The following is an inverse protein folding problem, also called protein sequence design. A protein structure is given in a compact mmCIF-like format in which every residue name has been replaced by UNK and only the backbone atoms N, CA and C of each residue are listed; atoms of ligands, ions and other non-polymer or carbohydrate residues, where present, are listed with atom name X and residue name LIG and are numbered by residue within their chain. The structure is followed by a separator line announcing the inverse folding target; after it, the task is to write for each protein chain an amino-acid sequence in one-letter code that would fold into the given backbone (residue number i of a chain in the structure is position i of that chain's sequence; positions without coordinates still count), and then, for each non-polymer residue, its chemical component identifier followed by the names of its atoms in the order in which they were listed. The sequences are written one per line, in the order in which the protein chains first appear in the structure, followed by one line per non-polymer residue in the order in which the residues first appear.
data_IF_550469854195
#
_entry.id   IF_550469854195
#
_cell.length_a   1.000
_cell.length_b   1.000
_cell.length_c   1.000
_cell.angle_alpha   90.00
_cell.angle_beta   90.00
_cell.angle_gamma   90.00
#
_symmetry.space_group_name_H-M   'P 1'
#
loop_
_entity.id
_entity.type
_entity.pdbx_description
1 polymer ?
#
# COMPACT_ATOMS: atom_id res chain seq x y z
N UNK A 1 -15.49 -0.92 -23.68
CA UNK A 1 -14.31 -0.02 -23.03
C UNK A 1 -14.41 -0.45 -21.32
N UNK A 2 -15.22 -0.60 -20.71
CA UNK A 2 -15.51 -1.08 -19.35
C UNK A 2 -14.66 -2.80 -19.29
N UNK A 3 -15.12 -3.53 -19.82
CA UNK A 3 -14.44 -4.71 -19.86
C UNK A 3 -12.76 -5.30 -20.54
N UNK A 4 -12.40 -4.34 -21.04
CA UNK A 4 -11.23 -4.36 -21.37
C UNK A 4 -10.22 -3.96 -19.79
N UNK A 5 -11.27 -2.58 -19.43
CA UNK A 5 -10.02 -2.27 -17.83
C UNK A 5 -10.17 -3.19 -16.81
N UNK A 6 -11.02 -4.19 -16.82
CA UNK A 6 -11.48 -5.37 -15.32
C UNK A 6 -10.65 -6.44 -16.58
N UNK A 7 -10.19 -6.93 -17.23
CA UNK A 7 -9.55 -7.91 -17.82
C UNK A 7 -8.07 -7.80 -17.36
N UNK A 8 -7.35 -8.20 -16.47
CA UNK A 8 -6.00 -7.91 -16.56
C UNK A 8 -5.23 -6.81 -15.57
N UNK A 9 -6.23 -5.90 -14.41
CA UNK A 9 -6.15 -5.08 -14.08
C UNK A 9 -6.60 -5.18 -12.65
N UNK A 10 -5.96 -6.37 -12.07
CA UNK A 10 -5.81 -6.44 -10.74
C UNK A 10 -6.18 -5.25 -9.54
N UNK A 11 -5.20 -3.80 -10.09
CA UNK A 11 -5.45 -2.80 -9.04
C UNK A 11 -6.65 -2.47 -9.08
N UNK A 12 -7.59 -2.03 -10.12
CA UNK A 12 -8.48 -1.53 -10.64
C UNK A 12 -9.67 -2.13 -10.00
N UNK A 13 -9.82 -3.85 -10.55
CA UNK A 13 -10.74 -4.18 -9.40
C UNK A 13 -10.63 -3.90 -8.12
N UNK A 14 -9.73 -4.05 -7.18
CA UNK A 14 -9.94 -4.20 -6.24
C UNK A 14 -10.14 -2.80 -5.52
N UNK A 15 -9.77 -1.81 -6.12
CA UNK A 15 -10.11 -0.41 -5.86
C UNK A 15 -11.72 -0.04 -6.07
N UNK A 16 -12.31 -0.85 -7.18
CA UNK A 16 -13.70 -0.93 -7.43
C UNK A 16 -14.10 -1.64 -6.28
N UNK A 17 -14.02 -2.50 -5.79
CA UNK A 17 -14.25 -3.26 -5.13
C UNK A 17 -14.45 -2.70 -3.22
N UNK A 18 -13.57 -1.94 -3.09
CA UNK A 18 -13.18 -1.62 -2.00
C UNK A 18 -14.20 -0.12 -1.90
N UNK A 19 -14.20 0.88 -3.19
CA UNK A 19 -15.43 1.73 -3.72
C UNK A 19 -16.79 1.26 -2.87
N UNK A 20 -17.22 0.28 -3.49
CA UNK A 20 -18.68 -0.14 -3.56
C UNK A 20 -18.60 -0.43 -2.10
N UNK A 21 -17.65 -1.04 -1.33
CA UNK A 21 -17.50 -1.39 0.31
C UNK A 21 -17.45 -0.29 1.50
N UNK A 22 -17.07 0.95 0.35
CA UNK A 22 -16.58 2.26 1.77
C UNK A 22 -17.90 2.99 2.18
N UNK A 23 -19.03 2.66 1.63
CA UNK A 23 -20.32 3.18 2.74
C UNK A 23 -20.08 2.46 3.78
N UNK A 24 -20.15 0.85 3.58
CA UNK A 24 -20.85 0.06 4.66
C UNK A 24 -19.23 0.49 5.93
N UNK A 25 -18.04 0.66 5.13
CA UNK A 25 -16.81 0.99 6.08
C UNK A 25 -17.00 2.11 6.70
N UNK A 26 -17.60 3.17 6.05
CA UNK A 26 -17.46 4.51 6.74
C UNK A 26 -18.21 4.54 8.05
N UNK A 27 -19.59 3.57 7.88
CA UNK A 27 -20.75 3.41 8.93
C UNK A 27 -20.12 2.80 10.04
N UNK A 28 -19.26 1.53 9.66
CA UNK A 28 -18.90 1.32 10.88
C UNK A 28 -17.76 1.93 11.78
N UNK A 29 -16.81 2.67 10.83
CA UNK A 29 -15.95 3.53 11.38
C UNK A 29 -16.48 4.91 12.00
N UNK A 30 -17.64 4.92 12.08
CA UNK A 30 -18.41 6.72 12.37
C UNK A 30 -19.04 5.80 13.72
N UNK A 31 -18.84 4.56 14.26
CA UNK A 31 -19.64 4.04 15.22
C UNK A 31 -18.81 3.28 16.04
N UNK A 32 -17.58 2.99 15.58
CA UNK A 32 -16.70 2.05 16.85
C UNK A 32 -15.55 3.56 17.36
N UNK A 33 -15.42 2.95 18.70
CA UNK A 33 -14.55 3.90 19.15
C UNK A 33 -13.18 3.49 18.54
N UNK A 34 -11.86 4.71 18.42
CA UNK A 34 -10.55 4.57 18.42
C UNK A 34 -9.94 3.21 18.34
N UNK A 35 -10.43 3.06 20.25
CA UNK A 35 -9.56 1.99 20.31
C UNK A 35 -9.74 0.76 19.85
N UNK A 36 -11.36 0.17 19.53
CA UNK A 36 -11.27 -0.63 19.08
C UNK A 36 -11.09 -0.94 18.09
N UNK A 37 -11.23 0.00 17.09
CA UNK A 37 -10.41 -0.01 15.23
C UNK A 37 -8.97 0.08 15.93
N UNK A 38 -8.30 0.03 16.68
CA UNK A 38 -6.84 -0.40 16.67
C UNK A 38 -6.95 -1.45 16.99
N UNK A 39 -7.59 -1.89 17.62
CA UNK A 39 -7.38 -3.66 18.34
C UNK A 39 -8.02 -4.70 16.71
N UNK A 40 -9.02 -3.64 15.84
CA UNK A 40 -9.40 -4.61 14.87
C UNK A 40 -7.96 -4.52 13.89
N UNK A 41 -7.47 -3.11 13.82
CA UNK A 41 -5.97 -3.12 12.78
C UNK A 41 -5.10 -4.43 13.23
N UNK A 42 -4.63 -4.00 14.34
CA UNK A 42 -3.68 -4.77 15.10
C UNK A 42 -4.09 -6.29 14.49
N UNK A 43 -5.61 -6.61 14.94
CA UNK A 43 -5.69 -8.66 14.62
C UNK A 43 -5.65 -8.48 12.89
N UNK A 44 -6.31 -7.38 12.28
CA UNK A 44 -5.93 -7.62 10.47
C UNK A 44 -4.53 -8.10 10.32
N UNK A 45 -3.66 -7.34 10.63
CA UNK A 45 -2.21 -7.30 10.33
C UNK A 45 -1.58 -8.48 11.41
N UNK A 46 -1.72 -8.93 12.00
CA UNK A 46 -1.32 -10.30 12.57
C UNK A 46 -2.13 -11.35 11.76
N UNK A 47 -2.73 -11.27 11.26
CA UNK A 47 -3.75 -12.47 10.56
C UNK A 47 -2.57 -12.39 9.42
N UNK A 48 -2.72 -11.21 8.59
CA UNK A 48 -2.00 -10.96 7.16
C UNK A 48 -0.47 -11.59 7.05
N UNK A 49 0.05 -11.31 8.58
CA UNK A 49 1.52 -11.39 8.41
C UNK A 49 1.62 -12.58 8.83
N UNK A 50 0.49 -13.10 10.03
CA UNK A 50 0.98 -15.18 10.19
C UNK A 50 0.63 -16.21 8.72
N UNK A 51 -0.42 -15.61 8.33
CA UNK A 51 -1.51 -16.68 7.27
C UNK A 51 -0.83 -16.41 5.89
N UNK A 52 -1.13 -14.78 5.43
CA UNK A 52 -0.31 -14.58 4.36
C UNK A 52 0.96 -14.43 4.20
N UNK A 53 1.94 -13.79 5.12
CA UNK A 53 3.44 -13.37 4.53
C UNK A 53 4.30 -14.61 5.55
N UNK A 54 4.37 -14.75 6.97
CA UNK A 54 5.09 -16.20 7.32
C UNK A 54 4.75 -17.61 6.18
N UNK A 55 3.10 -17.96 6.67
CA UNK A 55 2.89 -19.27 5.78
C UNK A 55 2.48 -19.65 4.44
N UNK A 56 2.39 -18.27 4.22
CA UNK A 56 1.70 -18.20 2.65
C UNK A 56 0.74 -18.92 1.80
N UNK A 57 -0.10 -19.92 3.15
CA UNK A 57 -1.21 -20.39 2.88
C UNK A 57 -2.72 -19.82 2.21
N UNK A 58 -2.59 -18.04 2.32
CA UNK A 58 -4.03 -17.77 2.53
C UNK A 58 -3.53 -16.60 0.49
N UNK A 59 -3.90 -17.57 0.01
CA UNK A 59 -4.87 -16.77 -1.58
C UNK A 59 -5.44 -15.74 -1.36
N UNK A 60 -6.07 -15.26 -0.75
CA UNK A 60 -6.85 -13.91 -0.27
C UNK A 60 -6.06 -12.68 -0.41
N UNK A 61 -4.88 -12.82 0.58
CA UNK A 61 -3.33 -11.83 0.82
C UNK A 61 -2.57 -11.59 -0.42
N UNK A 62 -2.57 -12.99 -1.38
CA UNK A 62 -1.67 -13.07 -2.56
C UNK A 62 -0.77 -11.69 -2.80
N UNK A 63 0.48 -11.79 -2.11
CA UNK A 63 1.43 -10.81 -2.00
C UNK A 63 0.98 -9.25 -1.71
N UNK A 64 -0.35 -8.96 -1.12
CA UNK A 64 -1.19 -7.76 -0.67
C UNK A 64 -1.96 -7.17 -2.10
N UNK A 65 -2.49 -7.32 -3.44
CA UNK A 65 -2.43 -7.23 -4.32
C UNK A 65 -4.11 -7.41 -4.66
N UNK A 66 -4.25 -8.29 -3.48
CA UNK A 66 -6.36 -8.30 -3.29
C UNK A 66 -6.84 -7.10 -2.59
N UNK A 67 -8.23 -6.83 -3.02
CA UNK A 67 -8.99 -6.22 -2.28
C UNK A 67 -9.25 -6.41 -0.62
N UNK A 68 -9.13 -7.57 -0.07
CA UNK A 68 -9.08 -8.16 1.75
C UNK A 68 -7.86 -7.04 2.09
N UNK A 69 -6.37 -6.85 1.25
CA UNK A 69 -5.58 -5.67 1.81
C UNK A 69 -5.76 -4.41 1.45
N UNK A 70 -6.26 -4.26 0.66
CA UNK A 70 -6.65 -2.43 0.50
C UNK A 70 -7.98 -2.39 1.54
N UNK A 71 -9.06 -3.46 1.73
CA UNK A 71 -9.92 -2.68 3.10
C UNK A 71 -9.10 -3.10 4.76
N UNK A 72 -7.78 -3.38 4.90
CA UNK A 72 -6.59 -3.35 5.74
C UNK A 72 -6.15 -2.13 5.28
N UNK A 73 -5.56 -1.46 4.35
CA UNK A 73 -4.82 -0.28 4.22
C UNK A 73 -6.48 0.75 4.78
N UNK A 74 -7.31 0.52 4.18
CA UNK A 74 -8.59 1.66 4.24
C UNK A 74 -8.85 1.91 6.11
N UNK A 75 -8.64 0.91 6.62
CA UNK A 75 -9.18 0.74 7.93
C UNK A 75 -7.50 1.25 8.97
N UNK A 76 -6.67 0.98 8.37
CA UNK A 76 -5.65 1.74 8.98
C UNK A 76 -5.15 3.51 8.59
N UNK A 77 -5.49 3.56 7.43
CA UNK A 77 -5.68 4.64 7.23
C UNK A 77 -6.74 6.13 7.80
N UNK A 78 -7.77 4.93 8.21
CA UNK A 78 -9.08 5.66 9.37
C UNK A 78 -8.65 5.57 10.70
N UNK A 79 -8.06 4.45 11.01
CA UNK A 79 -6.92 4.40 12.64
C UNK A 79 -6.27 5.83 12.84
N UNK A 80 -5.39 6.22 11.87
CA UNK A 80 -3.94 6.80 11.58
C UNK A 80 -4.73 8.10 11.59
N UNK A 81 -5.96 8.32 10.58
CA UNK A 81 -6.42 9.65 10.65
C UNK A 81 -7.02 9.85 12.08
N UNK A 82 -7.78 9.14 13.11
CA UNK A 82 -8.58 9.26 13.83
C UNK A 82 -7.73 9.26 15.17
N UNK A 83 -6.82 8.18 15.40
CA UNK A 83 -5.94 8.43 16.04
C UNK A 83 -4.98 10.05 16.64
N UNK A 84 -5.21 10.67 18.00
CA UNK A 84 -3.76 11.32 18.14
C UNK A 84 -2.86 10.40 18.92
N UNK A 85 -1.84 9.96 17.70
CA UNK A 85 -0.91 8.88 18.43
C UNK A 85 -0.04 9.87 19.12
N UNK A 86 -0.24 10.48 20.23
CA UNK A 86 0.94 11.01 21.24
C UNK A 86 2.30 10.10 21.17
N UNK A 87 2.65 9.02 21.01
CA UNK A 87 3.38 8.14 20.91
C UNK A 87 4.07 8.52 19.53
N UNK A 88 3.49 9.33 18.33
CA UNK A 88 4.10 9.86 17.66
C UNK A 88 4.19 11.49 17.42
N UNK A 89 4.25 12.18 18.45
CA UNK A 89 4.46 13.56 18.68
C UNK A 89 5.92 13.99 18.41
N UNK A 90 6.34 13.67 17.88
CA UNK A 90 7.98 13.64 16.84
C UNK A 90 7.76 15.09 15.88
N UNK A 91 8.92 15.48 15.79
CA UNK A 91 8.57 15.97 14.41
C UNK A 91 8.81 15.52 13.19
N UNK A 92 8.10 16.05 11.87
CA UNK A 92 7.59 15.59 10.61
C UNK A 92 8.93 14.96 9.93
N UNK A 93 10.04 15.21 10.50
CA UNK A 93 11.45 14.92 10.02
C UNK A 93 12.01 13.43 10.15
N UNK A 94 11.65 13.43 11.90
CA UNK A 94 11.90 11.86 12.49
C UNK A 94 10.80 11.12 11.91
N UNK A 95 9.54 10.99 11.42
CA UNK A 95 8.85 10.51 11.25
C UNK A 95 9.61 9.83 9.32
N UNK A 96 10.17 10.46 8.81
CA UNK A 96 10.88 10.79 7.11
C UNK A 96 11.86 9.78 7.63
N UNK A 97 12.75 9.95 9.07
CA UNK A 97 14.15 9.28 9.32
C UNK A 97 13.82 8.17 9.36
N UNK A 98 13.29 7.77 10.51
CA UNK A 98 12.16 6.20 10.22
C UNK A 98 11.49 5.91 9.14
N UNK A 99 10.73 6.34 7.91
CA UNK A 99 10.49 5.71 6.68
C UNK A 99 12.10 5.53 6.33
N UNK A 100 12.70 6.39 5.89
CA UNK A 100 14.24 5.48 5.38
C UNK A 100 15.02 4.70 5.82
N UNK A 101 15.14 4.70 7.30
CA UNK A 101 15.66 3.68 8.13
C UNK A 101 15.18 2.59 8.15
N UNK A 102 13.63 2.31 8.12
CA UNK A 102 12.96 1.09 7.89
C UNK A 102 13.00 0.53 6.93
N UNK A 103 13.54 1.39 5.11
CA UNK A 103 13.88 1.03 4.25
C UNK A 103 15.14 0.51 3.94
N UNK A 104 16.53 1.32 4.84
CA UNK A 104 17.72 0.78 4.69
C UNK A 104 17.64 -0.75 5.52
N UNK A 105 16.97 -0.92 6.31
CA UNK A 105 16.93 -2.28 6.98
C UNK A 105 16.13 -3.54 6.19
N UNK A 106 15.23 -3.22 5.10
CA UNK A 106 14.16 -4.18 4.55
C UNK A 106 15.73 -4.21 3.16
N UNK A 107 16.47 -3.10 3.09
CA UNK A 107 17.25 -4.05 1.72
C UNK A 107 18.85 -4.83 2.50
N UNK A 108 18.82 -4.33 3.75
CA UNK A 108 20.45 -5.10 4.02
C UNK A 108 19.41 -6.48 4.72
N UNK A 109 18.16 -6.55 5.60
CA UNK A 109 17.94 -7.77 5.50
C UNK A 109 18.04 -8.86 3.75
N UNK A 110 17.11 -8.02 2.62
CA UNK A 110 16.98 -8.65 1.57
C UNK A 110 18.70 -9.10 1.41
N UNK A 111 19.61 -8.57 1.42
CA UNK A 111 21.28 -9.07 1.28
C UNK A 111 21.19 -9.90 1.50
N UNK A 112 21.01 -9.53 3.18
CA UNK A 112 21.47 -11.07 4.17
C UNK A 112 20.61 -12.40 3.78
N UNK A 113 19.76 -12.20 3.23
CA UNK A 113 18.47 -13.18 2.60
C UNK A 113 19.16 -13.81 1.30
N UNK A 114 19.61 -13.42 0.58
CA UNK A 114 20.06 -13.88 -0.93
C UNK A 114 21.35 -14.62 -0.66
N UNK A 115 22.19 -13.83 0.57
CA UNK A 115 23.72 -14.63 0.48
C UNK A 115 22.95 -15.82 1.30
N UNK A 116 22.24 -16.08 2.46
CA UNK A 116 21.85 -17.18 3.59
C UNK A 116 21.01 -18.33 2.46
N UNK A 117 20.31 -17.97 1.16
CA UNK A 117 19.76 -18.65 0.34
C UNK A 117 17.82 -19.00 0.92
N UNK A 118 17.63 -17.73 1.89
CA UNK A 118 16.63 -17.81 2.55
C UNK A 118 15.46 -17.15 1.19
N UNK A 119 14.62 -17.44 1.11
CA UNK A 119 13.64 -17.29 0.03
C UNK A 119 12.40 -16.39 0.40
N UNK A 120 12.55 -15.48 1.61
CA UNK A 120 11.02 -14.42 1.91
C UNK A 120 11.05 -13.30 1.07
N UNK A 121 10.36 -13.15 0.50
CA UNK A 121 9.90 -11.96 0.04
C UNK A 121 9.66 -10.81 0.85
N UNK A 122 11.20 -9.72 0.94
CA UNK A 122 10.67 -8.95 2.08
C UNK A 122 9.98 -8.13 1.71
N UNK A 123 10.21 -7.14 0.62
CA UNK A 123 9.46 -6.47 -0.12
C UNK A 123 7.89 -6.60 -0.81
N UNK A 124 7.40 -7.81 -0.49
CA UNK A 124 5.99 -8.10 -0.24
C UNK A 124 5.13 -6.57 0.23
N UNK A 125 4.06 -6.60 -0.45
CA UNK A 125 3.21 -5.34 0.31
C UNK A 125 2.64 -5.63 1.39
N UNK A 126 3.00 -7.24 1.83
CA UNK A 126 2.03 -7.70 3.34
C UNK A 126 3.34 -7.69 4.17
N UNK A 127 4.61 -7.43 3.72
CA UNK A 127 5.49 -7.74 5.03
C UNK A 127 5.27 -6.70 5.84
N UNK A 128 5.33 -6.95 6.92
CA UNK A 128 5.46 -6.01 8.22
C UNK A 128 6.32 -4.61 8.23
N UNK A 129 7.62 -5.31 7.68
CA UNK A 129 8.55 -3.84 7.78
C UNK A 129 7.82 -2.65 6.56
N UNK A 130 7.24 -3.35 5.47
CA UNK A 130 6.71 -2.43 4.25
C UNK A 130 5.48 -1.58 4.87
N UNK A 131 4.65 -2.61 5.90
CA UNK A 131 3.41 -1.89 6.45
C UNK A 131 3.82 -0.37 7.56
N UNK A 132 4.79 -1.02 8.34
CA UNK A 132 5.45 -0.31 9.13
C UNK A 132 6.48 0.95 8.49
N UNK A 133 6.76 0.63 7.31
CA UNK A 133 7.35 1.86 6.25
C UNK A 133 6.05 3.01 5.90
N UNK A 134 4.86 2.07 5.46
CA UNK A 134 3.67 3.06 5.04
C UNK A 134 2.89 4.14 6.23
N UNK A 135 3.08 3.34 6.99
CA UNK A 135 3.09 4.36 8.47
C UNK A 135 3.48 5.28 8.62
N UNK A 136 5.03 5.35 8.30
CA UNK A 136 6.03 6.75 8.94
C UNK A 136 5.55 7.35 7.36
N UNK A 137 5.33 6.95 6.68
CA UNK A 137 5.11 7.90 5.51
C UNK A 137 4.22 8.51 5.40
N UNK A 138 2.72 7.94 5.44
CA UNK A 138 1.09 8.10 5.98
C UNK A 138 1.68 9.45 7.37
N UNK A 139 2.16 9.54 8.31
CA UNK A 139 2.16 10.13 9.38
C UNK A 139 3.20 11.05 8.73
N UNK A 140 4.50 11.25 8.35
CA UNK A 140 4.93 12.26 7.74
C UNK A 140 4.19 13.49 6.81
N UNK A 141 3.50 12.81 5.95
CA UNK A 141 2.27 13.46 5.25
C UNK A 141 1.41 14.43 5.94
N UNK A 142 0.54 13.40 7.45
CA UNK A 142 0.01 14.31 7.92
C UNK A 142 0.37 15.06 8.72
N UNK A 143 1.55 15.31 8.96
CA UNK A 143 2.24 16.71 9.68
C UNK A 143 2.47 17.27 8.56
N UNK A 144 2.52 17.49 7.93
CA UNK A 144 2.75 18.48 6.50
C UNK A 144 2.05 19.59 6.33
N UNK A 145 1.94 20.78 6.56
CA UNK A 145 1.36 21.76 6.29
C UNK A 145 2.31 22.05 4.56
N UNK A 146 1.05 22.02 4.00
CA UNK A 146 1.39 22.58 2.42
C UNK A 146 0.95 24.55 2.78
N UNK A 147 1.54 24.75 2.06
CA UNK A 147 0.73 26.46 1.41
C UNK A 147 -0.20 25.78 0.24
N UNK A 148 -1.27 26.70 0.64
CA UNK A 148 -2.32 26.91 -0.30
C UNK A 148 -2.25 27.11 -1.57
N UNK A 149 -0.67 28.14 -1.78
CA UNK A 149 -0.56 28.23 -3.19
C UNK A 149 0.16 27.25 -4.17
N UNK A 150 0.37 25.57 -3.39
CA UNK A 150 0.38 24.86 -4.42
C UNK A 150 -0.51 23.76 -4.30
N UNK A 151 -1.61 23.92 -4.01
CA UNK A 151 -2.88 23.16 -3.99
C UNK A 151 -3.40 22.60 -5.58
N UNK A 152 -3.26 23.63 -6.79
CA UNK A 152 -3.81 23.10 -7.79
C UNK A 152 -2.50 22.14 -8.28
N UNK A 153 -1.45 22.56 -8.19
CA UNK A 153 -0.67 22.02 -8.52
C UNK A 153 -0.42 20.14 -7.73
N UNK A 154 -0.51 20.12 -6.88
CA UNK A 154 -0.88 18.61 -6.16
C UNK A 154 -2.19 18.30 -6.06
N UNK A 155 -2.96 18.97 -6.64
CA UNK A 155 -4.03 18.40 -7.61
C UNK A 155 -3.78 17.75 -8.70
N UNK A 156 -3.36 18.59 -9.51
CA UNK A 156 -3.18 18.58 -10.98
C UNK A 156 -1.86 17.07 -11.09
N UNK A 157 -1.26 16.66 -10.50
CA UNK A 157 0.30 15.77 -9.72
C UNK A 157 -0.70 14.93 -9.19
N UNK A 158 -1.69 15.10 -8.38
CA UNK A 158 -2.18 13.83 -8.18
C UNK A 158 -3.58 12.98 -8.94
N UNK A 159 -4.28 13.89 -9.62
CA UNK A 159 -5.28 13.17 -11.13
C UNK A 159 -4.52 12.55 -11.86
N UNK A 160 -3.11 13.45 -12.39
CA UNK A 160 -2.29 12.37 -13.17
C UNK A 160 -1.60 11.24 -12.88
N UNK A 161 -1.55 11.34 -11.32
CA UNK A 161 -0.64 10.12 -11.21
C UNK A 161 -1.55 8.66 -11.26
N UNK A 162 -2.68 9.26 -11.04
CA UNK A 162 -3.96 7.86 -10.44
C UNK A 162 -4.50 8.07 -12.53
N UNK A 163 -4.37 8.76 -13.37
CA UNK A 163 -4.31 8.18 -14.52
C UNK A 163 -3.11 7.45 -14.96
N UNK A 164 -2.12 7.95 -14.71
CA UNK A 164 -0.92 6.86 -14.99
C UNK A 164 -0.74 5.41 -14.56
N UNK A 165 -0.94 5.39 -13.16
CA UNK A 165 -0.98 3.96 -12.78
C UNK A 165 -1.68 3.29 -12.88
N UNK A 166 -3.74 3.72 -13.38
CA UNK A 166 -4.26 3.00 -14.28
C UNK A 166 -3.56 2.35 -16.24
N UNK A 167 -2.82 3.45 -16.13
CA UNK A 167 -2.34 3.14 -17.40
C UNK A 167 -1.30 2.25 -17.45
N UNK A 168 -0.29 2.30 -16.59
CA UNK A 168 0.74 1.50 -16.13
C UNK A 168 0.32 0.07 -16.09
N UNK A 169 -0.41 -0.13 -15.09
CA UNK A 169 -0.91 -1.40 -14.50
C UNK A 169 -2.02 -2.19 -15.52
N UNK A 170 -2.35 -1.90 -16.83
CA UNK A 170 -3.13 -2.50 -17.63
C UNK A 170 -1.37 -3.21 -18.80
N UNK A 171 -2.34 -4.36 -18.70
CA UNK A 171 -1.61 -5.81 -19.29
C UNK A 171 -1.23 -5.64 -20.95
N UNK A 172 -2.06 -4.90 -21.65
CA UNK A 172 -1.88 -4.47 -22.73
C UNK A 172 -0.17 -3.37 -22.92
N UNK A 173 -0.05 -2.75 -22.19
CA UNK A 173 1.00 -1.82 -22.07
C UNK A 173 2.21 -2.29 -21.78
N UNK A 174 2.28 -3.24 -21.11
CA UNK A 174 3.52 -4.30 -20.61
C UNK A 174 3.42 -5.24 -21.99
N UNK A 175 2.67 -5.33 -22.70
CA UNK A 175 2.45 -6.57 -23.69
C UNK A 175 3.73 -5.96 -24.59
N UNK A 176 3.18 -4.83 -25.11
CA UNK A 176 3.87 -3.66 -26.33
C UNK A 176 4.98 -3.44 -25.86
N UNK A 177 5.38 -3.35 -24.64
CA UNK A 177 7.01 -3.49 -23.70
C UNK A 177 8.15 -4.32 -24.15
N UNK A 178 7.40 -5.23 -24.08
CA UNK A 178 7.91 -6.76 -24.07
C UNK A 178 8.04 -7.33 -25.34
N UNK A 179 7.29 -6.83 -26.53
CA UNK A 179 7.08 -7.17 -27.71
C UNK A 179 8.51 -6.25 -28.24
N UNK A 180 8.27 -4.83 -27.89
CA UNK A 180 9.80 -3.93 -29.03
C UNK A 180 11.55 -4.73 -28.43
N UNK A 181 10.96 -5.43 -26.66
CA UNK A 181 12.10 -5.95 -26.83
C UNK A 181 12.52 -7.35 -27.20
N UNK A 182 11.43 -7.98 -27.51
CA UNK A 182 11.82 -9.52 -28.56
C UNK A 182 12.17 -8.64 -29.73
N UNK A 183 12.02 -7.83 -30.57
CA UNK A 183 12.60 -7.47 -32.11
C UNK A 183 13.82 -6.69 -31.78
N UNK A 184 14.16 -6.15 -31.05
CA UNK A 184 15.52 -6.00 -30.46
C UNK A 184 16.82 -6.88 -30.40
N UNK A 185 16.13 -8.02 -29.92
CA UNK A 185 17.03 -9.38 -29.60
C UNK A 185 17.34 -10.32 -30.21
N UNK A 186 16.53 -10.19 -31.67
CA UNK A 186 16.74 -10.79 -32.92
C UNK A 186 16.93 -10.45 -33.94
N UNK A 187 17.20 -9.35 -34.17
CA UNK A 187 18.45 -8.35 -35.39
C UNK A 187 19.54 -8.12 -35.01
#
# INVERSE_FOLDING_TARGET
MLLFLVHGNWFFVSYLALYMLAPIMNAYIEKVETRQLGWMVLAFYSFQTLFGWIFKNCIEFSQGLTFVSFMGLYLLGAYLKRSELKCFGWKSSMDLAMYVGVGAICVIISMISNYIGFEKDIYSYISPLQILQTVYLFLFFKKIHVRSKYDKLILFFSTSAFAALLMHSWDGVQMYGCGLHWIDSNL
#
